data_IF_323698814672
#
_entry.id   IF_323698814672
#
_cell.length_a   1.000
_cell.length_b   1.000
_cell.length_c   1.000
_cell.angle_alpha   90.00
_cell.angle_beta   90.00
_cell.angle_gamma   90.00
#
_symmetry.space_group_name_H-M   'P 1'
#
loop_
_entity.id
_entity.type
_entity.pdbx_description
1 polymer ?
#
# COMPACT_ATOMS: atom_id res chain seq x y z
N UNK A 1 5.01 -9.07 -9.29
CA UNK A 1 5.81 -9.45 -8.10
C UNK A 1 6.46 -8.76 -7.20
N UNK A 2 6.33 -9.17 -5.90
CA UNK A 2 7.60 -8.24 -4.73
C UNK A 2 8.59 -9.29 -4.52
N UNK A 3 9.47 -9.05 -3.79
CA UNK A 3 10.39 -10.00 -3.78
C UNK A 3 11.26 -8.94 -2.21
N UNK A 4 11.77 -10.30 -1.50
CA UNK A 4 12.28 -9.64 -0.05
C UNK A 4 13.54 -8.79 -0.11
N UNK A 5 13.91 -7.19 -0.62
CA UNK A 5 14.48 -6.98 -0.30
C UNK A 5 15.70 -6.20 0.55
N UNK A 6 15.27 -6.12 1.98
CA UNK A 6 15.70 -5.48 3.06
C UNK A 6 14.85 -6.36 4.07
N UNK A 7 15.73 -5.85 5.63
CA UNK A 7 14.37 -6.40 6.88
C UNK A 7 13.58 -5.84 6.88
N UNK A 8 13.16 -4.58 6.34
CA UNK A 8 12.04 -3.74 6.49
C UNK A 8 11.04 -3.45 4.81
N UNK A 9 11.46 -4.24 3.74
CA UNK A 9 10.69 -4.08 2.45
C UNK A 9 11.04 -5.02 1.42
N UNK A 10 9.59 -5.44 0.42
CA UNK A 10 10.08 -5.46 -0.59
C UNK A 10 10.39 -4.98 -1.35
N UNK A 11 10.35 -5.43 -2.76
CA UNK A 11 11.28 -4.12 -4.06
C UNK A 11 10.05 -5.32 -5.01
N UNK A 12 9.32 -5.00 -5.80
CA UNK A 12 7.99 -4.88 -7.12
C UNK A 12 8.60 -3.50 -8.09
N UNK A 13 7.97 -4.17 -9.34
CA UNK A 13 7.61 -3.01 -10.27
C UNK A 13 6.06 -2.99 -10.55
N UNK A 14 5.47 -1.84 -10.64
CA UNK A 14 4.34 -1.41 -10.97
C UNK A 14 4.61 0.05 -12.13
N UNK A 15 3.53 -0.16 -13.11
CA UNK A 15 3.07 0.81 -13.70
C UNK A 15 2.33 2.12 -12.95
N UNK A 16 3.34 3.34 -12.41
CA UNK A 16 3.04 3.99 -12.60
C UNK A 16 1.81 5.46 -13.36
N UNK A 17 0.88 5.19 -12.48
CA UNK A 17 -0.04 6.63 -13.14
C UNK A 17 -1.02 7.61 -12.28
N UNK A 18 -0.73 9.06 -12.78
CA UNK A 18 -1.56 9.81 -11.92
C UNK A 18 -3.12 9.33 -12.14
N UNK A 19 -3.94 9.79 -10.95
CA UNK A 19 -5.61 9.58 -11.03
C UNK A 19 -6.04 10.31 -10.15
N UNK A 20 -7.24 10.59 -10.46
CA UNK A 20 -8.54 11.12 -9.66
C UNK A 20 -8.81 11.00 -8.31
N UNK A 21 -8.40 9.82 -7.48
CA UNK A 21 -8.30 9.81 -6.37
C UNK A 21 -7.76 10.30 -5.69
N UNK A 22 -7.84 10.18 -4.30
CA UNK A 22 -7.15 11.30 -2.82
C UNK A 22 -6.52 10.76 -2.63
N UNK A 23 -6.00 8.77 -2.44
CA UNK A 23 -5.67 8.39 -1.61
C UNK A 23 -4.39 7.07 -2.13
N UNK A 24 -3.63 7.31 -3.17
CA UNK A 24 -3.06 6.23 -3.93
C UNK A 24 -3.28 4.97 -3.97
N UNK A 25 -3.68 4.09 -4.63
CA UNK A 25 -4.11 2.93 -5.19
C UNK A 25 -3.54 1.94 -5.87
N UNK A 26 -4.08 0.87 -5.93
CA UNK A 26 -3.89 -0.68 -6.62
C UNK A 26 -4.96 -1.63 -7.22
N UNK A 27 -4.84 -2.24 -7.68
CA UNK A 27 -6.09 -3.24 -8.06
C UNK A 27 -6.73 -3.82 -6.53
N UNK A 28 -7.70 -3.89 -6.22
CA UNK A 28 -8.07 -4.64 -5.03
C UNK A 28 -7.96 -6.08 -4.88
N UNK A 29 -7.64 -6.63 -5.87
CA UNK A 29 -7.96 -8.36 -5.27
C UNK A 29 -6.13 -8.56 -5.45
N UNK A 30 -4.90 -7.50 -5.86
CA UNK A 30 -3.21 -7.24 -5.58
C UNK A 30 -3.39 -6.65 -4.41
N UNK A 31 -4.41 -5.82 -4.25
CA UNK A 31 -3.70 -5.27 -2.78
C UNK A 31 -4.27 -6.31 -1.71
N UNK A 32 -5.26 -7.21 -1.49
CA UNK A 32 -5.66 -7.90 -0.90
C UNK A 32 -4.92 -9.18 -0.36
N UNK A 33 -4.27 -9.68 -1.87
CA UNK A 33 -3.29 -10.78 -1.84
C UNK A 33 -2.06 -10.38 -1.01
N UNK A 34 -1.55 -8.79 -1.26
CA UNK A 34 -0.50 -8.35 -0.58
C UNK A 34 -0.16 -8.33 0.45
N UNK A 35 -1.50 -8.10 0.85
CA UNK A 35 -1.77 -7.57 2.53
C UNK A 35 -1.62 -8.93 3.23
N UNK A 36 -2.26 -9.91 2.32
CA UNK A 36 -2.05 -11.58 3.29
C UNK A 36 -0.69 -12.10 3.31
N UNK A 37 -0.07 -11.74 2.50
CA UNK A 37 1.32 -12.06 1.94
C UNK A 37 2.47 -11.43 2.80
N UNK A 38 2.36 -10.13 3.65
CA UNK A 38 3.51 -9.20 3.69
C UNK A 38 2.52 -9.05 4.93
N UNK A 39 1.38 -9.38 5.47
CA UNK A 39 1.04 -8.37 6.81
C UNK A 39 0.16 -9.57 7.58
N UNK A 40 -0.18 -10.91 6.88
CA UNK A 40 -0.50 -11.74 7.72
C UNK A 40 -0.25 -12.36 8.46
N UNK A 41 -0.18 -12.82 9.48
CA UNK A 41 0.65 -14.39 10.02
C UNK A 41 0.14 -15.73 9.70
N UNK A 42 -0.94 -15.46 9.04
CA UNK A 42 -1.71 -16.88 8.56
C UNK A 42 -2.13 -17.82 10.16
N UNK A 43 -2.32 -16.38 11.02
CA UNK A 43 -2.63 -17.38 12.32
C UNK A 43 -4.37 -16.98 12.54
N UNK A 44 -5.35 -17.63 12.65
CA UNK A 44 -6.78 -17.24 12.63
C UNK A 44 -7.36 -16.34 11.44
N UNK A 45 -8.34 -15.53 12.43
CA UNK A 45 -8.79 -14.31 10.78
C UNK A 45 -8.42 -13.55 10.77
N UNK A 46 -7.45 -12.56 9.94
CA UNK A 46 -6.91 -11.62 9.58
C UNK A 46 -7.70 -10.52 9.16
N UNK A 47 -6.94 -9.67 8.84
CA UNK A 47 -8.15 -8.39 7.85
C UNK A 47 -6.56 -8.35 6.70
N UNK A 48 -7.19 -8.41 5.77
CA UNK A 48 -6.33 -8.49 4.04
C UNK A 48 -6.49 -6.75 3.61
N UNK A 49 -7.64 -5.82 4.43
CA UNK A 49 -8.11 -4.65 3.65
C UNK A 49 -6.91 -3.36 4.29
N UNK A 50 -5.90 -3.53 5.21
CA UNK A 50 -5.59 -2.42 5.32
C UNK A 50 -4.61 -1.39 4.50
N UNK A 51 -4.50 -0.33 4.95
CA UNK A 51 -3.33 0.22 3.37
C UNK A 51 -2.66 -0.42 3.69
N UNK A 52 -1.82 -0.77 2.65
CA UNK A 52 -0.32 -0.96 2.35
C UNK A 52 0.97 0.16 2.49
N UNK A 53 1.71 0.44 2.99
CA UNK A 53 2.60 1.20 2.89
C UNK A 53 3.50 1.17 1.87
N UNK A 54 3.51 1.82 0.50
CA UNK A 54 4.11 1.57 -0.59
C UNK A 54 5.70 3.00 -1.14
N UNK A 55 6.57 2.79 -1.06
CA UNK A 55 7.25 3.98 -1.15
C UNK A 55 7.89 4.19 -2.66
N UNK A 56 7.64 4.76 -2.78
CA UNK A 56 8.58 5.29 -4.64
C UNK A 56 9.13 6.53 -4.32
N UNK A 57 10.59 6.57 -4.93
CA UNK A 57 11.49 7.57 -4.80
C UNK A 57 12.11 7.56 -3.67
N UNK A 58 11.60 8.73 -2.76
CA UNK A 58 11.94 9.56 -1.36
C UNK A 58 10.46 9.36 -0.66
N UNK A 59 9.51 9.30 -1.08
CA UNK A 59 8.19 9.60 -0.49
C UNK A 59 7.45 8.13 0.05
N UNK A 60 6.84 7.47 1.06
CA UNK A 60 6.30 6.79 1.63
C UNK A 60 4.65 7.42 1.88
N UNK A 61 3.70 6.24 1.26
CA UNK A 61 2.49 6.93 1.53
C UNK A 61 1.40 5.39 1.89
N UNK A 62 0.02 5.68 1.89
CA UNK A 62 -0.62 4.62 2.25
C UNK A 62 -0.96 4.69 0.86
N UNK A 63 -1.83 3.13 0.12
CA UNK A 63 -1.68 2.61 -0.60
C UNK A 63 -3.54 1.55 -0.22
N UNK A 64 -4.66 1.99 -1.18
CA UNK A 64 -5.68 1.50 -0.90
C UNK A 64 -6.11 0.61 -2.07
N UNK A 65 -6.88 -0.65 -1.82
CA UNK A 65 -7.57 -1.34 -2.81
C UNK A 65 -8.54 -0.83 -3.73
N UNK A 66 -8.50 -0.53 -4.79
CA UNK A 66 -9.67 0.10 -5.90
C UNK A 66 -9.69 -0.82 -6.88
N UNK A 67 -11.41 -0.98 -7.08
CA UNK A 67 -11.69 -1.82 -8.09
C UNK A 67 -11.02 -1.29 -9.40
N UNK A 68 -10.92 0.17 -9.64
CA UNK A 68 -11.31 0.61 -10.88
C UNK A 68 -9.75 0.90 -11.41
N UNK A 69 -8.73 0.31 -10.45
CA UNK A 69 -7.24 0.36 -11.34
C UNK A 69 -6.89 -0.94 -11.97
N UNK A 70 -6.46 -0.57 -13.00
CA UNK A 70 -5.61 -1.60 -13.39
C UNK A 70 -4.83 -2.53 -12.71
N UNK A 71 -4.49 -3.70 -12.99
CA UNK A 71 -4.10 -5.01 -12.31
C UNK A 71 -2.35 -4.53 -12.53
N UNK A 72 -1.46 -4.82 -11.69
CA UNK A 72 -0.17 -4.20 -12.17
C UNK A 72 0.38 -2.48 -12.01
N UNK A 73 -0.84 -2.05 -11.72
CA UNK A 73 -0.76 -0.49 -11.38
C UNK A 73 -0.80 0.05 -9.98
N UNK A 74 0.21 0.72 -9.54
CA UNK A 74 -0.23 1.82 -9.16
C UNK A 74 -0.37 3.15 -9.37
N UNK A 75 -1.52 3.50 -8.95
CA UNK A 75 -2.12 5.03 -9.49
C UNK A 75 -2.19 6.07 -8.36
N UNK A 76 -1.54 7.06 -8.30
CA UNK A 76 -0.67 8.35 -7.58
C UNK A 76 -1.85 9.42 -7.64
N UNK A 77 -2.11 9.77 -6.67
CA UNK A 77 -2.85 11.34 -7.05
C UNK A 77 -2.29 12.23 -7.39
N UNK A 78 -3.29 13.15 -8.46
CA UNK A 78 -2.55 14.26 -9.23
C UNK A 78 -1.62 14.84 -8.80
N UNK A 79 -1.76 15.34 -7.64
CA UNK A 79 -0.72 15.97 -6.68
C UNK A 79 0.32 15.50 -6.08
N UNK A 80 0.73 14.21 -5.80
CA UNK A 80 1.34 13.72 -5.38
C UNK A 80 2.48 13.09 -6.46
N UNK A 81 2.42 13.36 -7.89
CA UNK A 81 3.03 12.86 -9.03
C UNK A 81 2.79 14.42 -9.80
N UNK A 82 4.07 14.21 -10.99
CA UNK A 82 3.98 15.73 -11.47
C UNK A 82 2.60 15.02 -12.68
N UNK A 83 1.31 16.16 -12.93
CA UNK A 83 0.04 15.33 -13.48
C UNK A 83 0.46 15.21 -14.97
N UNK A 84 1.47 15.84 -15.56
CA UNK A 84 1.72 15.72 -17.01
C UNK A 84 2.92 14.02 -17.07
N UNK A 85 2.96 13.58 -16.30
CA UNK A 85 3.84 12.28 -16.36
C UNK A 85 3.13 10.88 -17.31
N UNK A 86 3.83 10.79 -18.11
CA UNK A 86 3.30 8.82 -18.52
C UNK A 86 3.03 8.37 -17.55
N UNK A 87 2.64 7.44 -17.57
CA UNK A 87 2.64 6.17 -17.17
C UNK A 87 3.91 5.45 -17.66
N UNK A 88 4.60 4.98 -16.44
CA UNK A 88 5.49 4.23 -16.60
C UNK A 88 6.08 3.15 -15.85
N UNK A 89 6.69 1.75 -15.63
CA UNK A 89 7.13 0.71 -14.91
C UNK A 89 8.60 1.69 -14.44
N UNK A 90 8.18 1.56 -12.98
CA UNK A 90 8.76 2.02 -12.21
C UNK A 90 9.18 0.86 -10.90
N UNK A 91 10.10 1.28 -9.72
CA UNK A 91 10.49 0.09 -8.65
C UNK A 91 9.71 0.82 -7.85
N UNK A 92 9.11 -0.17 -6.97
CA UNK A 92 7.90 0.41 -6.16
C UNK A 92 8.63 -0.53 -4.59
N UNK A 93 8.80 -0.21 -3.45
CA UNK A 93 9.33 -0.69 -2.26
C UNK A 93 7.96 -0.72 -1.19
N UNK A 94 7.67 -1.85 -0.96
CA UNK A 94 6.31 -2.28 -0.36
C UNK A 94 6.93 -2.85 1.23
N UNK A 95 6.66 -1.94 2.35
CA UNK A 95 6.90 -2.31 3.29
C UNK A 95 6.35 -3.37 3.97
N UNK A 96 6.94 -4.04 4.97
CA UNK A 96 6.92 -5.07 5.26
C UNK A 96 5.19 -4.27 6.97
N UNK A 97 4.91 -5.59 7.27
CA UNK A 97 4.08 -5.16 8.95
C UNK A 97 4.34 -4.44 9.95
N UNK A 98 5.97 -4.42 10.45
CA UNK A 98 6.34 -3.51 11.49
C UNK A 98 6.67 -2.44 10.71
N UNK A 99 7.20 -2.10 9.91
CA UNK A 99 7.59 -1.11 9.24
C UNK A 99 6.14 0.07 8.85
N UNK A 100 5.31 -0.66 7.90
CA UNK A 100 4.28 0.32 7.73
C UNK A 100 3.51 0.64 8.80
N UNK A 101 2.99 -0.48 10.29
CA UNK A 101 3.02 0.27 11.50
C UNK A 101 3.53 1.56 12.28
N UNK A 102 4.88 1.29 12.09
CA UNK A 102 5.76 2.84 12.24
C UNK A 102 5.22 3.93 10.92
N UNK A 103 5.38 4.00 9.97
CA UNK A 103 5.07 4.89 9.12
C UNK A 103 3.47 5.39 9.02
N UNK A 104 2.56 4.74 9.13
CA UNK A 104 1.17 4.94 9.19
C UNK A 104 0.58 5.91 10.95
N UNK A 105 1.45 5.55 11.46
CA UNK A 105 1.48 6.27 13.03
C UNK A 105 1.76 6.99 12.67
N UNK A 106 3.05 7.70 12.32
CA UNK A 106 3.20 8.96 12.05
C UNK A 106 2.68 10.21 10.86
N UNK A 107 1.68 9.38 10.11
CA UNK A 107 1.25 9.83 8.92
C UNK A 107 -0.27 10.50 9.91
N UNK A 108 -0.09 10.34 11.03
CA UNK A 108 -1.84 10.80 11.84
C UNK A 108 -3.00 9.36 11.26
N UNK A 109 -2.23 8.16 10.57
CA UNK A 109 -3.56 7.01 11.10
C UNK A 109 -3.54 6.56 11.99
N UNK A 110 -4.67 6.96 12.87
CA UNK A 110 -4.99 5.95 13.76
C UNK A 110 -5.04 4.54 13.91
N UNK A 111 -3.70 3.89 13.97
CA UNK A 111 -3.38 2.33 14.33
C UNK A 111 -4.97 1.88 14.88
N UNK A 112 -5.21 2.27 15.99
CA UNK A 112 -6.49 1.99 17.12
C UNK A 112 -7.62 2.09 16.49
N UNK A 113 -7.90 2.75 14.99
CA UNK A 113 -9.53 2.74 14.60
C UNK A 113 -9.13 1.58 13.99
N UNK A 114 -8.24 0.33 13.61
CA UNK A 114 -8.59 -0.44 13.01
C UNK A 114 -7.76 -1.71 13.91
N UNK A 115 -7.65 -1.44 15.02
CA UNK A 115 -7.53 -2.51 15.79
C UNK A 115 -8.80 -3.31 15.81
N UNK A 116 -9.20 -4.89 15.65
CA UNK A 116 -10.37 -5.50 15.77
C UNK A 116 -10.68 -5.46 17.46
N UNK A 117 -10.02 -5.39 18.27
CA UNK A 117 -9.91 -5.50 19.64
C UNK A 117 -10.93 -4.38 20.23
N UNK A 118 -11.35 -3.76 19.69
CA UNK A 118 -11.98 -2.41 20.34
C UNK A 118 -13.42 -2.70 20.01
N UNK A 119 -14.18 -2.91 19.00
CA UNK A 119 -15.48 -3.44 18.90
C UNK A 119 -16.04 -4.28 19.84
N UNK A 120 -15.98 -3.67 21.45
CA UNK A 120 -17.01 -3.91 22.37
C UNK A 120 -17.20 -2.86 22.87
N UNK A 121 -18.51 -2.26 22.66
CA UNK A 121 -19.45 -1.33 23.43
C UNK A 121 -20.67 -1.29 22.90
#
# INVERSE_FOLDING_TARGET
MFERFSSGYYLGRLYVEPYDGTEAAIQRTEHERLNEHVYASGEGIERIDYPLVMKLDSAHFPVVGDDGVPAGTLALPRDAVDPDALPDDRPVFLADATRAAELLRYAGYDIDEFDPSRRKT
#
